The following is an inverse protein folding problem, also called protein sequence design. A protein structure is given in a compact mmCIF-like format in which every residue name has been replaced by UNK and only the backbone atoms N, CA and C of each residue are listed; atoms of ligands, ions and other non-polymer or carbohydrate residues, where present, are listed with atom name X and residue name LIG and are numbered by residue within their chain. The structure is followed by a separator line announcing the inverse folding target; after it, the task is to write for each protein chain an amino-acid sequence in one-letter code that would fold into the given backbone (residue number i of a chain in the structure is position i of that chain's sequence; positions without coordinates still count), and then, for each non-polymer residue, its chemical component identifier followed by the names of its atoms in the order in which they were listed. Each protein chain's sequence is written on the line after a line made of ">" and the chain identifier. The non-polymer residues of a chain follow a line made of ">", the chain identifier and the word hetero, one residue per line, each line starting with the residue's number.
data_IF_533768014034
#
_entry.id   IF_533768014034
#
_cell.length_a   1.000
_cell.length_b   1.000
_cell.length_c   1.000
_cell.angle_alpha   90.00
_cell.angle_beta   90.00
_cell.angle_gamma   90.00
#
_symmetry.space_group_name_H-M   'P 1'
#
loop_
_entity.id
_entity.type
_entity.pdbx_description
1 polymer ?
#
# COMPACT_ATOMS: atom_id res chain seq x y z
N UNK A 1 -15.09 7.03 20.34
CA UNK A 1 -15.73 8.40 19.35
C UNK A 1 -14.64 9.47 20.24
N UNK A 2 -13.93 10.29 20.05
CA UNK A 2 -13.24 11.23 20.29
C UNK A 2 -13.80 12.48 19.71
N UNK A 3 -14.34 12.93 19.77
CA UNK A 3 -15.43 14.11 19.58
C UNK A 3 -14.44 15.52 19.92
N UNK A 4 -14.10 15.38 21.32
CA UNK A 4 -13.72 16.06 22.17
C UNK A 4 -12.48 16.99 21.35
N UNK A 5 -11.39 16.69 20.31
CA UNK A 5 -10.37 17.27 19.63
C UNK A 5 -10.85 17.85 18.70
N UNK A 6 -11.95 17.93 17.92
CA UNK A 6 -12.69 18.14 16.72
C UNK A 6 -13.30 19.56 17.37
N UNK A 7 -14.06 19.23 18.40
CA UNK A 7 -15.01 20.14 19.48
C UNK A 7 -14.26 21.30 20.10
N UNK A 8 -12.85 20.77 20.12
CA UNK A 8 -11.47 22.06 20.78
C UNK A 8 -11.43 22.59 19.64
N UNK A 9 -11.08 22.12 18.62
CA UNK A 9 -10.50 22.55 17.26
C UNK A 9 -11.68 23.93 16.89
N UNK A 10 -12.98 23.16 16.45
CA UNK A 10 -14.39 24.15 16.08
C UNK A 10 -14.54 25.47 16.82
N UNK A 11 -14.73 24.64 18.40
CA UNK A 11 -14.68 26.11 19.49
C UNK A 11 -13.20 27.22 19.41
N UNK A 12 -12.41 26.83 19.30
CA UNK A 12 -10.99 27.52 19.23
C UNK A 12 -10.91 28.37 17.78
N UNK A 13 -11.52 27.49 16.34
CA UNK A 13 -11.78 28.26 15.58
C UNK A 13 -12.45 29.28 15.96
N UNK A 14 -13.30 29.01 16.38
CA UNK A 14 -15.05 30.29 16.30
C UNK A 14 -14.33 31.22 17.42
N UNK A 15 -13.96 31.33 18.46
CA UNK A 15 -13.54 32.12 19.69
C UNK A 15 -12.04 32.90 18.81
N UNK A 16 -10.93 32.35 18.38
CA UNK A 16 -10.18 32.99 17.45
C UNK A 16 -10.52 33.97 16.36
N UNK A 17 -11.80 33.56 15.39
CA UNK A 17 -12.31 33.90 14.59
C UNK A 17 -12.95 35.14 15.02
N UNK A 18 -13.44 35.64 15.96
CA UNK A 18 -14.02 36.60 16.88
C UNK A 18 -12.91 37.88 17.51
N UNK A 19 -12.09 37.09 18.00
CA UNK A 19 -10.99 37.93 18.58
C UNK A 19 -9.72 38.58 17.40
N UNK A 20 -9.54 38.26 15.96
CA UNK A 20 -8.88 38.03 15.59
C UNK A 20 -9.37 39.04 13.86
N UNK A 21 -10.25 39.46 14.05
CA UNK A 21 -10.76 39.69 12.96
C UNK A 21 -10.16 41.68 12.64
N UNK A 22 -9.09 41.81 13.82
CA UNK A 22 -8.48 43.15 13.63
C UNK A 22 -7.21 42.78 13.47
N UNK A 23 -6.34 41.32 14.02
CA UNK A 23 -5.10 40.80 13.84
C UNK A 23 -5.21 39.48 12.42
N UNK A 24 -4.31 39.76 11.60
CA UNK A 24 -4.54 39.29 10.26
C UNK A 24 -3.59 37.53 10.22
N UNK A 25 -2.96 37.25 11.14
CA UNK A 25 -2.33 36.10 11.15
C UNK A 25 -2.15 34.98 12.59
N UNK A 26 -2.90 34.75 13.34
CA UNK A 26 -3.05 33.68 14.43
C UNK A 26 -3.61 32.41 13.25
N UNK A 27 -2.55 31.84 13.10
CA UNK A 27 -2.00 30.81 12.46
C UNK A 27 -3.11 29.58 12.12
N UNK A 28 -4.67 29.41 11.71
CA UNK A 28 -5.40 28.04 12.10
C UNK A 28 -4.87 27.13 12.11
N UNK A 29 -3.48 27.37 10.92
CA UNK A 29 -3.01 25.99 10.34
C UNK A 29 -2.25 25.10 11.26
N UNK A 30 -1.44 26.25 12.14
CA UNK A 30 -0.38 25.78 13.06
C UNK A 30 -1.37 24.62 14.27
N UNK A 31 -2.70 25.31 14.45
CA UNK A 31 -3.74 24.25 15.37
C UNK A 31 -4.12 23.09 14.70
N UNK A 32 -4.20 23.01 13.77
CA UNK A 32 -4.53 21.71 12.92
C UNK A 32 -3.22 20.74 12.50
N UNK A 33 -1.98 21.54 12.06
CA UNK A 33 -1.11 20.37 12.57
C UNK A 33 -0.33 19.88 13.87
N UNK A 34 -0.51 20.59 14.74
CA UNK A 34 -0.45 20.27 16.28
C UNK A 34 -1.42 19.14 16.56
N UNK A 35 -2.28 19.37 16.19
CA UNK A 35 -4.10 18.16 16.84
C UNK A 35 -3.67 16.87 15.66
N UNK A 36 -3.26 17.35 14.65
CA UNK A 36 -2.83 15.81 13.67
C UNK A 36 -1.54 15.13 13.94
N UNK A 37 -0.31 16.39 14.65
CA UNK A 37 1.29 15.43 15.03
C UNK A 37 0.39 14.78 16.36
N UNK A 38 -0.34 14.90 17.08
CA UNK A 38 -0.44 14.35 18.26
C UNK A 38 -1.27 13.31 18.13
N UNK A 39 -2.42 13.22 17.13
CA UNK A 39 -3.50 12.01 16.77
C UNK A 39 -3.12 10.48 16.76
N UNK A 40 -4.00 10.06 17.11
CA UNK A 40 -3.66 8.68 16.77
C UNK A 40 -3.74 8.47 14.89
N UNK A 41 -3.06 7.15 14.13
CA UNK A 41 -3.49 6.99 12.80
C UNK A 41 -4.80 6.80 12.19
N UNK A 42 -5.46 6.31 13.00
CA UNK A 42 -6.76 5.98 12.76
C UNK A 42 -7.61 7.67 13.11
N UNK A 43 -7.05 8.35 13.81
CA UNK A 43 -7.70 9.55 13.69
C UNK A 43 -7.38 10.90 12.66
N UNK A 44 -5.86 10.41 12.18
CA UNK A 44 -5.00 11.45 10.98
C UNK A 44 -6.26 10.47 9.92
N UNK A 45 -6.14 9.40 9.20
CA UNK A 45 -7.06 9.06 8.27
C UNK A 45 -8.29 9.11 8.20
N UNK A 46 -8.79 9.07 9.66
CA UNK A 46 -10.46 9.98 9.48
C UNK A 46 -10.81 11.27 9.42
N UNK A 47 -9.80 12.18 9.28
CA UNK A 47 -9.70 13.12 9.59
C UNK A 47 -9.34 14.09 8.56
N UNK A 48 -9.00 13.30 7.45
CA UNK A 48 -8.82 13.84 6.03
C UNK A 48 -9.83 14.06 5.40
N UNK A 49 -11.13 13.92 5.62
CA UNK A 49 -12.35 14.57 5.11
C UNK A 49 -12.97 15.77 5.42
N UNK A 50 -12.51 16.14 7.17
CA UNK A 50 -13.09 16.90 7.50
C UNK A 50 -13.32 18.30 7.34
N UNK A 51 -12.00 18.87 6.80
CA UNK A 51 -11.58 19.70 6.15
C UNK A 51 -10.35 20.02 5.36
N UNK A 52 -10.27 21.06 4.30
CA UNK A 52 -9.05 21.27 3.51
C UNK A 52 -8.19 21.38 4.71
N UNK A 53 -8.18 22.23 5.57
CA UNK A 53 -6.44 22.32 6.07
C UNK A 53 -6.79 21.13 7.08
N UNK A 54 -7.13 20.08 7.77
CA UNK A 54 -6.84 19.08 8.31
C UNK A 54 -6.57 18.04 7.12
N UNK A 55 -6.68 18.06 5.88
CA UNK A 55 -6.71 16.70 4.86
C UNK A 55 -5.05 17.40 4.49
N UNK A 56 -5.00 18.73 4.06
CA UNK A 56 -3.49 19.26 4.14
C UNK A 56 -2.44 18.90 5.36
N UNK A 57 -2.81 19.01 6.62
CA UNK A 57 -2.09 18.99 7.73
C UNK A 57 -2.04 16.76 7.90
N UNK A 58 -2.77 16.11 7.49
CA UNK A 58 -2.75 14.96 7.41
C UNK A 58 -1.71 14.19 6.09
N UNK A 59 -2.42 14.78 5.08
CA UNK A 59 -1.25 14.47 4.17
C UNK A 59 0.37 14.99 4.21
N UNK A 60 0.49 16.02 4.83
CA UNK A 60 2.49 15.91 5.37
C UNK A 60 2.41 15.69 6.63
N UNK A 61 1.66 14.86 7.21
CA UNK A 61 1.98 14.12 8.40
C UNK A 61 2.10 12.50 7.93
N UNK A 62 1.28 11.95 7.01
CA UNK A 62 1.13 10.66 6.19
C UNK A 62 2.86 11.16 5.00
N UNK A 63 3.34 11.90 4.40
CA UNK A 63 3.70 11.52 3.81
C UNK A 63 5.80 11.61 4.72
N UNK A 64 5.47 11.49 5.68
CA UNK A 64 6.52 11.13 6.42
C UNK A 64 7.10 10.21 6.45
N UNK A 65 5.99 8.98 6.23
CA UNK A 65 6.58 7.35 6.27
C UNK A 65 6.70 7.07 4.63
N UNK A 66 7.85 7.03 4.59
CA UNK A 66 8.95 6.52 3.74
C UNK A 66 9.31 4.73 3.40
N UNK A 67 8.38 4.28 4.55
CA UNK A 67 9.15 2.84 5.04
C UNK A 67 7.69 2.55 5.09
N UNK A 68 7.28 1.47 4.11
CA UNK A 68 5.85 0.73 4.21
C UNK A 68 6.07 -0.73 4.47
N UNK A 69 5.42 -1.65 5.78
CA UNK A 69 6.24 -2.61 6.09
C UNK A 69 4.26 -3.56 5.64
N UNK A 70 3.91 -4.67 4.88
CA UNK A 70 2.49 -5.08 4.82
C UNK A 70 2.76 -6.38 5.10
N UNK A 71 2.03 -6.59 5.97
CA UNK A 71 2.12 -8.47 6.42
C UNK A 71 0.72 -8.90 6.66
N UNK A 72 0.85 -10.14 6.37
CA UNK A 72 -0.37 -11.01 6.66
C UNK A 72 0.06 -11.76 8.33
N UNK A 73 -1.19 -11.94 8.42
CA UNK A 73 -1.09 -12.72 9.91
C UNK A 73 -2.41 -13.32 10.25
N UNK A 74 -2.43 -14.57 10.64
CA UNK A 74 -3.26 -15.40 10.97
C UNK A 74 -4.23 -15.33 12.07
N UNK A 75 -5.69 -14.94 11.85
CA UNK A 75 -6.73 -14.67 13.16
C UNK A 75 -6.58 -12.91 13.77
N UNK A 76 -6.15 -12.07 12.40
CA UNK A 76 -6.45 -10.38 13.24
C UNK A 76 -7.76 -10.10 12.96
N UNK A 77 -8.79 -10.87 12.54
CA UNK A 77 -9.79 -10.74 12.04
C UNK A 77 -10.74 -11.34 13.80
N UNK A 78 -10.23 -11.92 14.33
CA UNK A 78 -10.73 -12.48 15.86
C UNK A 78 -10.35 -11.73 16.50
N UNK A 79 -8.88 -11.00 16.59
CA UNK A 79 -8.89 -10.04 17.46
C UNK A 79 -9.56 -8.51 17.64
N UNK A 80 -9.54 -8.33 15.80
CA UNK A 80 -10.79 -7.20 15.72
C UNK A 80 -11.87 -7.21 16.44
N UNK A 81 -12.88 -8.29 16.37
CA UNK A 81 -14.22 -8.54 16.56
C UNK A 81 -14.23 -8.60 18.18
N UNK A 82 -12.95 -9.42 19.24
CA UNK A 82 -12.73 -9.04 20.61
C UNK A 82 -12.18 -7.68 21.08
N UNK A 83 -11.68 -7.31 20.00
CA UNK A 83 -11.13 -5.59 20.42
C UNK A 83 -12.44 -4.25 20.58
N UNK A 84 -13.05 -4.45 19.48
CA UNK A 84 -14.69 -3.86 19.39
C UNK A 84 -15.73 -4.37 20.85
N UNK A 85 -15.34 -5.90 21.51
CA UNK A 85 -16.06 -5.88 22.38
C UNK A 85 -15.41 -6.03 23.94
N UNK A 86 -14.47 -5.41 23.77
CA UNK A 86 -13.45 -4.99 25.41
C UNK A 86 -12.94 -3.94 25.44
N UNK A 87 -13.32 -3.38 26.09
CA UNK A 87 -12.29 -1.80 26.22
C UNK A 87 -11.01 -1.76 27.23
N UNK A 88 -10.51 -2.92 26.37
CA UNK A 88 -8.77 -3.38 26.67
C UNK A 88 -8.12 -2.86 25.33
N UNK A 89 -7.39 -1.77 24.87
CA UNK A 89 -6.18 -2.12 24.85
C UNK A 89 -5.75 -0.47 23.78
N UNK A 90 -6.00 0.65 23.92
CA UNK A 90 -5.02 1.98 23.93
C UNK A 90 -3.83 1.38 23.02
N UNK A 91 -3.07 0.35 22.58
CA UNK A 91 -2.23 0.10 21.79
C UNK A 91 -2.02 -0.36 20.37
N UNK A 92 -3.32 -0.88 20.06
CA UNK A 92 -3.71 -1.35 18.84
C UNK A 92 -4.21 -0.31 17.73
N UNK A 93 -3.98 0.20 17.00
CA UNK A 93 -4.85 1.36 16.26
C UNK A 93 -5.10 0.55 15.15
N UNK A 94 -6.33 0.40 15.03
CA UNK A 94 -7.10 0.05 13.74
C UNK A 94 -7.40 0.66 12.73
N UNK A 95 -7.48 0.72 11.43
CA UNK A 95 -7.94 1.48 10.45
C UNK A 95 -9.43 1.72 10.59
N UNK A 96 -9.52 3.38 10.20
CA UNK A 96 -11.27 3.09 10.77
C UNK A 96 -12.43 2.65 10.29
N UNK A 97 -12.33 2.14 8.87
CA UNK A 97 -13.11 1.39 7.88
C UNK A 97 -13.08 0.23 8.00
N UNK A 98 -12.17 -0.69 8.47
CA UNK A 98 -11.79 -2.07 8.08
C UNK A 98 -11.07 -2.62 9.20
N UNK A 99 -10.72 -4.24 9.04
CA UNK A 99 -9.98 -5.18 9.93
C UNK A 99 -8.63 -4.86 9.01
N UNK A 100 -7.51 -3.78 8.94
CA UNK A 100 -6.19 -3.42 9.25
C UNK A 100 -5.87 -3.12 10.33
N UNK A 101 -4.66 -3.83 11.04
CA UNK A 101 -3.90 -3.29 12.14
C UNK A 101 -2.87 -2.16 11.39
N UNK A 102 -2.54 -0.84 12.33
CA UNK A 102 -1.62 0.16 11.80
C UNK A 102 -0.60 0.13 12.99
N UNK A 103 0.58 0.36 13.01
CA UNK A 103 1.63 0.57 13.89
C UNK A 103 2.51 0.93 13.14
N UNK A 104 2.74 2.33 14.52
CA UNK A 104 3.56 3.42 13.97
C UNK A 104 5.13 2.83 14.17
N UNK A 105 5.84 2.29 14.02
CA UNK A 105 7.47 1.43 14.50
C UNK A 105 8.01 2.68 14.63
N UNK A 106 8.14 3.72 13.34
CA UNK A 106 9.20 5.04 13.77
C UNK A 106 8.77 6.04 12.99
N UNK A 107 9.54 7.63 13.21
CA UNK A 107 8.90 8.70 12.84
C UNK A 107 9.10 9.00 10.60
N UNK A 108 9.44 7.33 10.14
CA UNK A 108 9.35 7.28 8.77
C UNK A 108 8.89 5.63 8.13
N UNK A 109 8.59 5.12 9.49
CA UNK A 109 8.47 3.45 9.39
C UNK A 109 6.75 3.44 9.79
N UNK A 110 6.19 2.64 8.66
CA UNK A 110 4.71 2.26 9.18
C UNK A 110 4.30 0.74 8.54
N UNK A 111 4.00 0.01 9.88
CA UNK A 111 3.62 -1.31 9.56
C UNK A 111 1.42 -1.24 9.56
N UNK A 112 1.63 -2.53 8.46
CA UNK A 112 -0.09 -2.92 8.37
C UNK A 112 -0.02 -4.32 8.06
N UNK A 113 -0.59 -4.46 8.80
CA UNK A 113 -1.39 -5.71 9.41
C UNK A 113 -2.65 -6.46 8.47
N UNK A 114 -2.61 -7.32 7.85
CA UNK A 114 -4.06 -7.91 7.19
C UNK A 114 -4.42 -9.31 7.60
N UNK A 115 -5.58 -9.65 7.98
CA UNK A 115 -5.45 -11.13 7.94
C UNK A 115 -5.16 -11.92 6.89
N UNK A 116 -5.37 -13.37 7.18
CA UNK A 116 -4.75 -14.04 6.20
C UNK A 116 -6.22 -14.76 5.12
N UNK A 117 -6.80 -14.16 5.75
CA UNK A 117 -8.52 -14.29 5.48
C UNK A 117 -9.47 -13.19 4.91
N UNK A 118 -8.78 -12.58 4.60
CA UNK A 118 -9.13 -10.63 4.42
C UNK A 118 -10.72 -10.91 3.58
N UNK A 119 -11.39 -10.47 4.11
CA UNK A 119 -12.64 -9.68 3.49
C UNK A 119 -12.26 -9.06 2.04
N UNK A 120 -13.26 -8.86 1.47
CA UNK A 120 -12.81 -8.17 0.12
C UNK A 120 -13.04 -6.57 0.54
N UNK A 121 -13.66 -6.18 1.44
CA UNK A 121 -14.09 -4.60 1.80
C UNK A 121 -12.46 -4.66 2.72
N UNK A 122 -11.61 -5.35 3.14
CA UNK A 122 -10.40 -4.92 3.73
C UNK A 122 -9.11 -4.83 2.82
N UNK A 123 -9.51 -5.55 1.56
CA UNK A 123 -8.49 -5.76 0.52
C UNK A 123 -8.69 -3.97 -0.19
N UNK A 124 -9.81 -3.57 0.10
CA UNK A 124 -10.13 -2.09 -0.91
C UNK A 124 -9.44 -1.27 0.23
N UNK A 125 -9.97 -1.53 1.07
CA UNK A 125 -9.07 -0.07 1.97
C UNK A 125 -7.87 -0.33 1.93
N UNK A 126 -6.88 -1.75 1.86
CA UNK A 126 -5.62 -1.53 1.66
C UNK A 126 -5.10 -1.33 0.88
N UNK A 127 -6.02 -1.24 -0.12
CA UNK A 127 -5.02 -0.66 -1.62
C UNK A 127 -5.64 0.62 -1.85
N UNK A 128 -6.44 1.28 -1.40
CA UNK A 128 -6.63 2.79 -1.15
C UNK A 128 -5.64 3.39 -0.17
N UNK A 129 -5.43 2.72 0.75
CA UNK A 129 -4.52 2.89 1.97
C UNK A 129 -3.02 2.85 1.57
N UNK A 130 -2.51 2.14 0.67
CA UNK A 130 -1.03 2.08 -0.25
C UNK A 130 -1.28 3.36 -1.16
N UNK A 131 -2.69 3.54 -1.68
CA UNK A 131 -2.51 5.04 -2.73
C UNK A 131 -2.20 6.19 -2.06
N UNK A 132 -2.08 6.41 -1.04
CA UNK A 132 -2.02 7.49 0.01
C UNK A 132 -0.57 7.50 -0.15
N UNK A 133 0.22 6.33 0.61
CA UNK A 133 1.52 6.61 0.10
C UNK A 133 2.71 6.72 -1.01
N UNK A 134 1.73 6.24 -1.92
CA UNK A 134 2.48 6.16 -3.42
C UNK A 134 3.42 6.64 -3.72
N UNK A 135 3.22 8.02 -3.74
CA UNK A 135 4.57 8.96 -4.00
C UNK A 135 5.33 9.48 -3.21
N UNK A 136 5.26 8.78 -1.54
CA UNK A 136 6.87 8.91 -0.50
C UNK A 136 6.79 7.80 -0.02
N UNK A 137 6.61 6.45 -1.02
CA UNK A 137 7.16 5.17 -0.43
C UNK A 137 8.22 4.74 -1.43
N UNK A 138 9.57 5.14 -0.25
CA UNK A 138 11.21 5.05 -0.93
C UNK A 138 11.30 3.76 -0.57
N UNK A 139 10.69 3.08 0.56
CA UNK A 139 11.23 1.35 0.91
C UNK A 139 9.39 0.55 0.93
N UNK A 140 9.47 -0.15 0.57
CA UNK A 140 8.50 -1.68 0.65
C UNK A 140 8.73 -2.51 0.81
N UNK A 141 7.95 -3.59 1.70
CA UNK A 141 8.08 -4.54 2.60
C UNK A 141 7.38 -4.96 2.14
N UNK A 142 6.45 -5.92 1.87
CA UNK A 142 5.45 -7.22 1.23
C UNK A 142 5.52 -8.29 1.63
N UNK A 143 4.58 -9.45 2.17
CA UNK A 143 4.32 -10.86 1.82
C UNK A 143 3.84 -10.86 0.58
N UNK A 144 4.17 -11.91 0.00
CA UNK A 144 3.50 -12.31 -1.19
C UNK A 144 2.40 -12.21 -2.03
N UNK A 145 1.35 -12.79 -0.66
CA UNK A 145 0.12 -12.75 -1.03
C UNK A 145 -0.55 -10.95 -1.04
N UNK A 146 0.24 -10.19 -0.51
CA UNK A 146 0.16 -8.56 -0.55
C UNK A 146 -0.03 -8.50 -2.07
N UNK A 147 1.19 -8.59 -2.48
CA UNK A 147 2.09 -8.41 -3.91
C UNK A 147 0.92 -8.79 -5.32
N UNK A 148 0.57 -10.16 -4.92
CA UNK A 148 -0.36 -10.77 -5.70
C UNK A 148 -1.35 -10.05 -5.70
N UNK A 149 -2.39 -9.50 -4.58
CA UNK A 149 -3.38 -8.80 -4.60
C UNK A 149 -3.20 -7.49 -5.39
N UNK A 150 -1.93 -6.59 -5.15
CA UNK A 150 -1.73 -5.43 -6.02
C UNK A 150 -1.89 -5.51 -7.37
N UNK A 151 -0.74 -6.80 -8.11
CA UNK A 151 -0.14 -7.05 -9.18
C UNK A 151 -2.07 -7.19 -9.78
N UNK A 152 -2.93 -7.92 -9.23
CA UNK A 152 -4.39 -7.90 -9.83
C UNK A 152 -5.20 -6.93 -9.90
N UNK A 153 -4.85 -6.02 -9.21
CA UNK A 153 -6.01 -4.51 -8.82
C UNK A 153 -5.06 -3.66 -9.89
N UNK A 154 -3.71 -3.97 -10.54
CA UNK A 154 -3.02 -3.13 -11.31
C UNK A 154 -3.38 -3.31 -12.52
N UNK A 155 -4.16 -5.04 -12.61
CA UNK A 155 -4.23 -5.33 -13.97
C UNK A 155 -5.91 -5.25 -14.15
N UNK A 156 -6.86 -5.20 -12.82
CA UNK A 156 -8.36 -5.09 -13.05
C UNK A 156 -8.00 -3.51 -13.63
N UNK A 157 -7.40 -2.46 -12.83
CA UNK A 157 -7.51 -0.87 -13.70
C UNK A 157 -6.67 -0.89 -15.07
N UNK A 158 -6.13 -1.46 -15.34
CA UNK A 158 -5.55 -1.33 -16.94
C UNK A 158 -6.58 -2.42 -17.86
N UNK A 159 -7.53 -3.04 -17.17
CA UNK A 159 -8.51 -3.41 -18.31
C UNK A 159 -9.77 -2.80 -18.61
N UNK A 160 -10.13 -2.20 -17.26
CA UNK A 160 -11.54 -1.05 -16.93
C UNK A 160 -11.03 0.01 -18.00
N UNK A 161 -9.87 0.33 -17.54
CA UNK A 161 -9.21 1.51 -18.57
C UNK A 161 -9.44 1.14 -20.07
N UNK A 162 -8.78 0.14 -20.75
CA UNK A 162 -9.32 -0.64 -22.22
C UNK A 162 -10.81 -0.69 -22.56
N UNK A 163 -10.93 -1.33 -21.48
CA UNK A 163 -12.84 -1.10 -21.50
C UNK A 163 -13.41 0.42 -21.61
N UNK A 164 -13.19 1.35 -21.33
CA UNK A 164 -13.23 2.59 -21.38
C UNK A 164 -13.05 3.12 -23.04
N UNK A 165 -12.00 3.01 -23.34
CA UNK A 165 -11.47 3.09 -24.64
C UNK A 165 -12.58 2.55 -25.53
N UNK A 166 -12.60 1.01 -25.44
CA UNK A 166 -13.37 0.63 -26.61
C UNK A 166 -15.21 1.32 -26.19
N UNK A 167 -14.99 1.96 -25.41
CA UNK A 167 -16.80 2.06 -25.33
C UNK A 167 -16.61 3.58 -26.00
N UNK A 168 -15.88 4.43 -25.77
CA UNK A 168 -15.40 5.28 -26.42
C UNK A 168 -15.57 5.50 -27.62
N UNK A 169 -14.70 4.58 -28.26
CA UNK A 169 -14.60 4.98 -29.70
C UNK A 169 -15.95 4.24 -30.83
N UNK A 170 -17.01 3.74 -30.04
CA UNK A 170 -18.04 3.17 -30.15
C UNK A 170 -18.82 4.25 -30.03
N UNK A 171 -18.88 5.47 -29.81
CA UNK A 171 -20.03 6.64 -28.95
C UNK A 171 -19.37 7.70 -30.49
N UNK A 172 -18.36 7.56 -31.46
CA UNK A 172 -17.70 8.28 -32.05
C UNK A 172 -18.77 8.38 -33.44
N UNK A 173 -19.91 7.73 -33.65
CA UNK A 173 -20.75 7.64 -34.79
C UNK A 173 -21.43 8.21 -35.08
N UNK A 174 -22.48 9.03 -34.15
CA UNK A 174 -23.31 9.62 -34.57
C UNK A 174 -23.10 11.15 -34.00
N UNK A 175 -22.72 11.59 -35.59
CA UNK A 175 -22.42 13.57 -35.66
C UNK A 175 -21.38 13.85 -36.07
N UNK A 176 -21.00 13.28 -37.63
CA UNK A 176 -20.42 13.81 -38.45
C UNK A 176 -21.00 15.12 -38.76
N UNK A 177 -20.76 16.85 -38.78
CA UNK A 177 -20.61 17.66 -39.18
C UNK A 177 -18.99 18.42 -39.14
N UNK A 178 -18.38 18.22 -40.62
CA UNK A 178 -17.14 18.52 -40.77
C UNK A 178 -16.72 19.88 -40.10
N UNK A 179 -16.32 20.06 -38.96
CA UNK A 179 -15.04 21.50 -39.06
C UNK A 179 -13.96 20.97 -38.57
N UNK A 180 -12.64 20.93 -38.95
CA UNK A 180 -11.37 21.82 -38.35
C UNK A 180 -10.60 20.62 -38.00
N UNK A 181 -9.76 19.61 -38.55
CA UNK A 181 -8.17 19.36 -37.32
C UNK A 181 -8.14 20.06 -36.26
N UNK A 182 -9.39 19.87 -35.10
CA UNK A 182 -8.69 19.66 -33.60
C UNK A 182 -8.34 18.36 -33.04
N UNK A 183 -7.44 18.31 -32.64
CA UNK A 183 -6.59 16.94 -32.63
C UNK A 183 -7.80 16.60 -30.86
N UNK A 184 -8.10 15.88 -30.73
CA UNK A 184 -9.54 15.41 -29.53
C UNK A 184 -8.62 16.12 -28.41
N UNK A 185 -9.34 16.57 -27.53
CA UNK A 185 -8.42 16.70 -26.49
C UNK A 185 -8.20 15.75 -25.95
N UNK A 186 -7.00 15.19 -25.64
CA UNK A 186 -6.58 14.14 -25.20
C UNK A 186 -6.93 14.32 -23.42
N UNK A 187 -8.22 13.79 -23.37
CA UNK A 187 -8.35 13.65 -21.55
C UNK A 187 -7.89 13.25 -20.98
N UNK A 188 -7.36 13.69 -19.96
CA UNK A 188 -6.39 13.07 -18.92
C UNK A 188 -6.77 11.88 -18.09
N UNK A 189 -7.76 10.77 -18.28
CA UNK A 189 -8.10 9.58 -17.91
C UNK A 189 -6.91 8.70 -18.76
N UNK A 190 -5.61 9.05 -17.59
CA UNK A 190 -4.44 8.55 -18.15
C UNK A 190 -4.76 6.78 -17.33
N UNK A 191 -4.19 6.06 -18.59
CA UNK A 191 -4.00 4.78 -18.19
C UNK A 191 -2.87 5.31 -17.32
N UNK A 192 -2.55 4.39 -16.01
CA UNK A 192 -1.73 4.14 -15.24
C UNK A 192 -0.32 4.63 -15.76
N UNK A 193 -0.01 5.30 -16.67
CA UNK A 193 1.60 5.39 -17.02
C UNK A 193 2.46 5.94 -16.14
N UNK A 194 2.19 5.94 -15.00
CA UNK A 194 3.15 5.92 -13.63
C UNK A 194 2.85 4.54 -13.05
N UNK A 195 4.06 4.34 -12.75
CA UNK A 195 4.25 2.73 -11.84
C UNK A 195 3.51 3.63 -10.29
N UNK A 196 2.82 1.94 -9.92
CA UNK A 196 2.32 2.36 -8.46
C UNK A 196 2.90 3.18 -7.38
N UNK A 197 4.22 2.97 -7.00
CA UNK A 197 5.05 3.72 -6.35
C UNK A 197 6.48 4.34 -7.09
N UNK A 198 6.42 5.26 -7.97
CA UNK A 198 6.96 5.90 -8.65
C UNK A 198 8.53 6.31 -8.13
N UNK A 199 8.54 6.73 -6.74
CA UNK A 199 9.73 7.47 -5.83
C UNK A 199 10.11 5.74 -5.33
N UNK A 200 10.05 4.38 -5.64
CA UNK A 200 10.77 3.29 -4.87
C UNK A 200 11.85 3.08 -5.27
N UNK A 201 12.95 2.65 -4.05
CA UNK A 201 14.33 2.50 -4.43
C UNK A 201 14.48 0.86 -4.03
N UNK A 202 13.57 0.66 -2.67
CA UNK A 202 13.68 -0.87 -2.37
C UNK A 202 12.41 -1.34 -2.50
N UNK A 203 12.28 -2.33 -3.05
CA UNK A 203 11.06 -3.41 -2.76
C UNK A 203 11.54 -5.04 -2.37
N UNK A 204 10.91 -5.16 -1.13
CA UNK A 204 11.67 -6.47 -0.27
C UNK A 204 9.72 -7.47 -0.49
N UNK A 205 9.67 -8.52 -1.13
CA UNK A 205 9.04 -9.82 -0.70
C UNK A 205 9.16 -10.56 -0.27
N UNK A 206 8.25 -10.88 0.66
CA UNK A 206 8.75 -12.04 1.76
C UNK A 206 7.33 -13.10 1.65
N UNK A 207 8.19 -14.35 1.61
CA UNK A 207 7.12 -15.50 1.17
C UNK A 207 7.96 -16.67 1.81
N UNK A 208 6.76 -17.38 2.95
CA UNK A 208 6.65 -18.43 3.74
C UNK A 208 6.36 -19.94 2.82
N UNK A 209 6.66 -20.66 3.17
CA UNK A 209 6.46 -22.15 2.34
C UNK A 209 5.08 -22.28 1.82
N UNK A 210 4.07 -21.37 2.32
CA UNK A 210 2.21 -21.32 2.27
C UNK A 210 1.62 -20.59 1.36
N UNK A 211 2.77 -19.41 1.26
CA UNK A 211 2.65 -18.30 0.45
C UNK A 211 3.18 -18.18 -1.42
N UNK A 212 3.97 -19.64 -1.17
CA UNK A 212 5.03 -19.67 -2.42
C UNK A 212 4.38 -19.66 -3.72
N UNK A 213 2.74 -20.26 -3.89
CA UNK A 213 2.03 -20.49 -4.70
C UNK A 213 1.73 -19.14 -5.55
N UNK A 214 1.66 -17.91 -4.61
CA UNK A 214 1.22 -16.12 -5.15
C UNK A 214 2.68 -15.87 -6.22
N UNK A 215 3.64 -16.06 -5.59
CA UNK A 215 4.91 -15.98 -6.66
C UNK A 215 4.65 -16.19 -7.96
N UNK A 216 4.31 -17.60 -8.01
CA UNK A 216 4.19 -17.98 -9.60
C UNK A 216 3.03 -17.49 -10.54
N UNK A 217 2.03 -16.69 -9.41
CA UNK A 217 0.83 -16.84 -9.92
C UNK A 217 1.21 -14.66 -10.58
N UNK A 218 1.88 -14.32 -10.31
CA UNK A 218 2.16 -12.99 -10.90
C UNK A 218 2.22 -12.83 -12.53
N UNK A 219 3.07 -13.67 -12.80
CA UNK A 219 3.54 -14.09 -14.31
C UNK A 219 2.01 -13.79 -15.36
N UNK A 220 1.48 -14.51 -14.64
CA UNK A 220 -0.29 -14.52 -14.95
C UNK A 220 -1.51 -13.42 -15.01
N UNK A 221 -0.65 -12.50 -14.67
CA UNK A 221 -1.68 -11.36 -13.99
C UNK A 221 -1.22 -10.39 -15.25
N UNK A 222 -0.26 -10.40 -16.25
CA UNK A 222 0.16 -9.67 -17.44
C UNK A 222 -0.04 -8.18 -17.11
N UNK A 223 0.70 -7.97 -16.20
CA UNK A 223 1.25 -6.86 -15.36
C UNK A 223 2.59 -6.96 -15.59
N UNK A 224 3.37 -5.67 -16.44
CA UNK A 224 4.78 -5.78 -16.06
C UNK A 224 5.14 -4.96 -14.88
N UNK A 225 6.49 -5.38 -14.41
CA UNK A 225 6.39 -4.31 -13.10
C UNK A 225 7.37 -3.12 -13.01
N UNK A 226 7.25 -2.83 -14.21
CA UNK A 226 7.23 -1.18 -14.62
C UNK A 226 5.97 -0.60 -14.29
N UNK A 227 4.68 -1.54 -14.36
CA UNK A 227 3.70 -0.81 -13.52
C UNK A 227 3.51 -0.42 -12.13
N UNK A 228 4.68 -1.02 -11.46
CA UNK A 228 4.77 -0.86 -9.74
C UNK A 228 5.61 -0.65 -9.41
N UNK A 229 7.15 -0.32 -9.94
CA UNK A 229 8.02 0.67 -9.73
C UNK A 229 9.08 0.91 -11.13
N UNK A 230 9.83 1.97 -11.08
CA UNK A 230 10.80 2.46 -11.97
C UNK A 230 12.27 1.73 -11.95
N UNK A 231 12.13 0.29 -13.33
CA UNK A 231 13.48 -0.20 -13.25
C UNK A 231 14.36 0.28 -13.37
N UNK A 232 14.76 1.55 -13.35
CA UNK A 232 16.28 2.37 -13.64
C UNK A 232 16.29 3.20 -12.25
N UNK A 233 15.34 3.80 -11.33
CA UNK A 233 15.51 4.05 -10.02
C UNK A 233 15.43 3.40 -9.08
N UNK A 234 14.86 2.06 -9.07
CA UNK A 234 15.00 1.39 -8.22
C UNK A 234 16.85 0.62 -7.92
N UNK A 235 16.57 0.69 -6.67
CA UNK A 235 18.06 -0.01 -5.96
C UNK A 235 18.54 -1.23 -5.41
N UNK A 236 17.00 -1.55 -5.06
CA UNK A 236 17.43 -3.09 -4.55
C UNK A 236 15.75 -3.68 -5.21
N UNK A 237 15.77 -4.72 -5.28
CA UNK A 237 14.71 -5.62 -5.34
C UNK A 237 14.83 -7.19 -4.34
N UNK A 238 14.67 -7.29 -3.50
CA UNK A 238 14.70 -8.72 -2.51
C UNK A 238 13.47 -9.87 -2.71
N UNK A 239 13.67 -10.78 -2.85
CA UNK A 239 12.79 -11.80 -2.86
C UNK A 239 13.23 -12.68 -1.30
N UNK A 240 12.99 -12.14 -0.10
CA UNK A 240 12.82 -13.41 0.94
C UNK A 240 12.09 -14.33 0.90
N UNK A 241 12.70 -15.79 1.21
CA UNK A 241 12.06 -16.93 1.27
C UNK A 241 12.35 -17.92 2.56
N UNK A 242 11.06 -17.39 3.58
CA UNK A 242 11.06 -17.73 5.21
C UNK A 242 11.02 -19.39 4.68
N UNK A 243 12.06 -20.20 5.09
CA UNK A 243 11.98 -21.46 5.57
C UNK A 243 11.48 -21.97 6.93
N UNK A 244 10.75 -22.63 7.34
CA UNK A 244 10.27 -23.66 8.49
C UNK A 244 11.76 -24.60 8.56
N UNK A 245 11.36 -25.29 10.20
CA UNK A 245 12.75 -25.55 10.56
C UNK A 245 12.98 -27.28 10.28
N UNK A 246 11.88 -27.59 9.06
CA UNK A 246 12.60 -28.52 8.45
C UNK A 246 12.06 -28.36 6.62
N UNK A 247 13.10 -27.56 6.04
CA UNK A 247 13.60 -28.02 5.00
C UNK A 247 14.19 -28.37 4.13
N UNK A 248 13.78 -29.81 3.59
CA UNK A 248 14.96 -31.11 3.00
C UNK A 248 14.04 -31.92 1.61
N UNK A 249 12.98 -31.86 1.58
CA UNK A 249 12.69 -32.69 0.58
C UNK A 249 11.90 -32.31 -0.55
N UNK A 250 11.57 -30.92 -1.10
CA UNK A 250 11.54 -30.56 -2.73
C UNK A 250 12.30 -29.27 -2.79
N UNK A 251 13.33 -28.64 -3.31
CA UNK A 251 14.01 -27.88 -3.26
C UNK A 251 13.44 -27.25 -4.79
N UNK A 252 13.58 -28.34 -5.32
CA UNK A 252 12.82 -28.34 -7.17
C UNK A 252 11.33 -27.40 -7.20
N UNK A 253 10.34 -27.90 -6.02
CA UNK A 253 9.18 -26.58 -6.13
C UNK A 253 9.54 -25.50 -6.19
N UNK A 254 10.14 -25.32 -4.81
CA UNK A 254 10.10 -23.78 -4.75
C UNK A 254 11.11 -23.25 -5.39
N UNK A 255 12.12 -23.65 -6.01
CA UNK A 255 12.93 -22.96 -7.45
C UNK A 255 11.84 -22.98 -8.16
N UNK A 256 10.93 -23.29 -8.50
CA UNK A 256 10.14 -22.90 -9.57
C UNK A 256 9.16 -21.81 -9.58
N UNK A 257 8.93 -22.09 -7.85
CA UNK A 257 7.95 -20.65 -7.87
C UNK A 257 8.86 -19.08 -8.01
N UNK A 258 10.10 -19.68 -7.49
CA UNK A 258 11.45 -18.58 -7.35
C UNK A 258 11.70 -17.46 -8.80
N UNK A 259 11.72 -19.05 -9.76
CA UNK A 259 11.86 -18.62 -10.98
C UNK A 259 10.85 -17.92 -11.52
N UNK A 260 9.68 -18.35 -11.32
CA UNK A 260 8.58 -17.55 -11.83
C UNK A 260 8.67 -15.83 -11.47
N UNK A 261 8.67 -15.80 -10.11
CA UNK A 261 9.14 -14.65 -9.78
C UNK A 261 10.32 -13.54 -9.94
N UNK A 262 11.12 -14.25 -10.44
CA UNK A 262 11.96 -13.77 -11.12
C UNK A 262 11.93 -13.45 -12.80
N UNK A 263 11.26 -13.99 -13.15
CA UNK A 263 10.90 -13.73 -14.80
C UNK A 263 9.72 -12.74 -14.96
N UNK A 264 8.98 -12.50 -13.53
CA UNK A 264 7.87 -11.38 -13.21
C UNK A 264 8.51 -10.33 -12.79
N UNK A 265 9.57 -10.46 -12.33
CA UNK A 265 10.26 -8.89 -11.77
C UNK A 265 11.45 -8.65 -12.71
N UNK A 266 11.57 -9.42 -13.56
CA UNK A 266 13.08 -8.82 -14.91
C UNK A 266 13.88 -9.40 -14.29
N UNK A 267 14.29 -9.79 -13.11
CA UNK A 267 15.57 -9.88 -12.72
C UNK A 267 16.70 -10.31 -13.77
N UNK A 268 16.92 -10.34 -14.62
CA UNK A 268 17.85 -10.14 -15.48
C UNK A 268 18.22 -8.48 -15.88
N UNK A 269 17.34 -7.87 -16.07
CA UNK A 269 17.46 -6.48 -16.63
C UNK A 269 17.85 -5.73 -14.69
N UNK A 270 18.02 -6.13 -14.00
CA UNK A 270 17.82 -5.58 -12.48
C UNK A 270 19.45 -6.31 -12.30
N UNK A 271 20.10 -7.18 -12.84
CA UNK A 271 21.26 -7.66 -12.20
C UNK A 271 21.65 -7.49 -11.24
N UNK A 272 23.09 -6.89 -10.44
CA UNK A 272 23.01 -6.92 -9.03
C UNK A 272 21.85 -6.16 -8.09
N UNK A 273 21.52 -5.44 -8.91
CA UNK A 273 20.01 -4.93 -7.94
C UNK A 273 18.46 -5.53 -7.66
N UNK A 274 19.11 -7.33 -7.86
CA UNK A 274 18.23 -8.49 -8.08
C UNK A 274 18.51 -9.21 -6.68
N UNK A 275 18.23 -9.30 -5.71
CA UNK A 275 18.74 -10.29 -4.26
C UNK A 275 17.77 -11.13 -3.93
N UNK A 276 18.82 -12.56 -3.89
CA UNK A 276 17.48 -13.56 -2.97
C UNK A 276 18.12 -14.51 -1.58
N UNK A 277 17.16 -14.51 -0.76
CA UNK A 277 17.68 -14.88 0.23
C UNK A 277 16.83 -15.98 0.87
N UNK A 278 17.69 -17.52 1.19
CA UNK A 278 16.68 -18.30 2.00
C UNK A 278 17.21 -17.44 3.82
N UNK A 279 16.06 -18.00 4.66
CA UNK A 279 15.85 -17.75 5.38
C UNK A 279 15.33 -19.27 6.64
N UNK A 280 16.40 -20.36 7.47
CA UNK A 280 15.89 -21.19 8.00
C UNK A 280 17.02 -22.09 8.16
N UNK A 281 16.69 -22.51 9.24
CA UNK A 281 17.82 -23.51 9.82
C UNK A 281 17.92 -24.69 9.31
N UNK A 282 19.14 -25.22 8.53
CA UNK A 282 19.58 -26.05 7.97
C UNK A 282 19.89 -27.19 8.86
N UNK A 283 18.55 -28.59 8.88
CA UNK A 283 19.00 -29.45 9.75
C UNK A 283 20.36 -30.16 9.24
N UNK A 284 21.06 -30.08 9.78
CA UNK A 284 22.41 -30.82 9.68
C UNK A 284 21.98 -32.30 9.45
N UNK A 285 22.17 -32.80 8.37
CA UNK A 285 22.08 -34.51 8.11
C UNK A 285 23.26 -34.85 9.35
N UNK A 286 22.34 -35.49 10.77
CA UNK A 286 23.39 -36.57 11.55
C UNK A 286 23.48 -37.34 10.34
N UNK A 287 25.06 -37.72 10.86
CA UNK A 287 25.58 -39.13 10.07
C UNK A 287 25.20 -40.01 11.42
N UNK A 288 24.02 -40.10 10.89
CA UNK A 288 23.87 -41.94 11.52
C UNK A 288 24.32 -42.87 10.60
N UNK A 289 25.80 -42.53 11.02
CA UNK A 289 26.19 -44.62 10.10
C UNK A 289 25.60 -45.61 10.46
N UNK A 290 26.01 -46.83 9.59
CA UNK A 290 25.38 -48.11 9.99
C UNK A 290 25.66 -48.71 11.32
#
# INVERSE_FOLDING_TARGET
>A
MSLIPLTVYDNLRRVCCSMFASSSQTDHREIAERLIANASLADVLRWRSVSKRFRAAALRRLARFTTIHVRVYDGLCKLYERGSSITITDELSWHPEGCLLLSEMSGHELGIALDSRPKWKDVRILLALLQVFRENAIHIHMDSPIVEMLVKEVNTKKINALLLFFSQNRKCDTDFTCVETAIAPMMKSQLPLCPMFPALKQFVVTSNPQQLNHLSRLIHYAVAVDMIYQKKEIDLVCLQIVLGESWCRSKQRVFRHVNSFKQWSDASSLGVRYVQQFHGAEKRRGKTKC
#
